data_IF_749144020967
#
_entry.id   IF_749144020967
#
_cell.length_a   1.000
_cell.length_b   1.000
_cell.length_c   1.000
_cell.angle_alpha   90.00
_cell.angle_beta   90.00
_cell.angle_gamma   90.00
#
_symmetry.space_group_name_H-M   'P 1'
#
loop_
_entity.id
_entity.type
_entity.pdbx_description
1 polymer ?
#
# COMPACT_ATOMS: atom_id res chain seq x y z
N UNK A 1 -30.21 -21.62 -19.00
CA UNK A 1 -29.53 -20.42 -19.14
C UNK A 1 -28.15 -21.09 -20.11
N UNK A 2 -27.52 -21.67 -19.06
CA UNK A 2 -26.01 -22.42 -19.39
C UNK A 2 -26.19 -23.87 -19.73
N UNK A 3 -27.18 -24.68 -19.77
CA UNK A 3 -27.00 -26.13 -19.86
C UNK A 3 -26.51 -25.97 -20.93
N UNK A 4 -25.79 -27.33 -21.77
CA UNK A 4 -25.39 -27.88 -22.68
C UNK A 4 -25.62 -29.15 -22.97
N UNK A 5 -26.07 -30.22 -23.96
CA UNK A 5 -26.58 -31.36 -23.82
C UNK A 5 -25.31 -32.35 -23.32
N UNK A 6 -24.15 -31.90 -23.79
CA UNK A 6 -23.20 -32.76 -23.71
C UNK A 6 -22.06 -32.45 -22.32
N UNK A 7 -22.79 -31.79 -21.53
CA UNK A 7 -22.29 -31.50 -20.57
C UNK A 7 -23.02 -31.76 -18.60
N UNK A 8 -22.43 -32.29 -18.06
CA UNK A 8 -22.88 -32.80 -16.92
C UNK A 8 -23.95 -32.00 -16.57
N UNK A 9 -25.03 -31.47 -16.05
CA UNK A 9 -25.89 -31.03 -15.25
C UNK A 9 -25.19 -30.27 -14.34
N UNK A 10 -24.45 -31.16 -13.07
CA UNK A 10 -23.95 -30.73 -11.88
C UNK A 10 -22.81 -30.40 -11.46
N UNK A 11 -22.14 -30.34 -12.75
CA UNK A 11 -20.62 -29.94 -13.39
C UNK A 11 -20.58 -28.82 -14.63
N UNK A 12 -21.81 -28.41 -14.66
CA UNK A 12 -21.85 -26.68 -15.49
C UNK A 12 -21.56 -25.93 -15.36
N UNK A 13 -20.08 -24.93 -15.47
CA UNK A 13 -19.31 -23.96 -15.04
C UNK A 13 -19.86 -22.54 -15.85
N UNK A 14 -20.76 -21.95 -15.17
CA UNK A 14 -20.69 -20.81 -16.31
C UNK A 14 -19.58 -19.45 -16.32
N UNK A 15 -19.22 -19.36 -15.43
CA UNK A 15 -17.86 -18.42 -15.11
C UNK A 15 -16.67 -19.55 -14.54
N UNK A 16 -15.08 -18.81 -15.18
CA UNK A 16 -14.33 -19.50 -14.50
C UNK A 16 -14.41 -18.96 -12.98
N UNK A 17 -13.73 -19.52 -12.20
CA UNK A 17 -14.10 -18.76 -10.59
C UNK A 17 -12.55 -19.68 -10.25
N UNK A 18 -12.30 -19.44 -8.84
CA UNK A 18 -11.36 -20.43 -8.13
C UNK A 18 -12.04 -20.68 -7.70
N UNK A 19 -11.31 -22.02 -6.57
CA UNK A 19 -12.10 -23.08 -5.67
C UNK A 19 -11.60 -22.16 -3.92
N UNK A 20 -11.50 -21.49 -3.88
CA UNK A 20 -11.84 -20.41 -2.40
C UNK A 20 -12.71 -20.95 -1.76
N UNK A 21 -12.69 -21.79 -1.21
CA UNK A 21 -13.74 -21.93 0.62
C UNK A 21 -13.61 -20.98 1.92
N UNK A 22 -14.46 -20.17 2.43
CA UNK A 22 -14.70 -19.57 3.69
C UNK A 22 -14.82 -20.82 4.78
N UNK A 23 -14.52 -20.56 5.89
CA UNK A 23 -15.04 -21.16 7.09
C UNK A 23 -15.83 -20.75 7.95
N UNK A 24 -16.47 -21.14 8.83
CA UNK A 24 -17.59 -20.69 9.86
C UNK A 24 -16.77 -19.45 10.69
N UNK A 25 -15.31 -19.55 11.23
CA UNK A 25 -14.30 -19.14 11.71
C UNK A 25 -14.23 -17.76 11.30
N UNK A 26 -13.87 -17.84 9.56
CA UNK A 26 -13.62 -16.78 9.07
C UNK A 26 -14.94 -15.54 8.90
N UNK A 27 -15.91 -16.49 8.64
CA UNK A 27 -17.52 -15.81 8.33
C UNK A 27 -17.51 -14.65 9.39
N UNK A 28 -17.57 -15.69 10.98
CA UNK A 28 -18.11 -15.33 12.23
C UNK A 28 -16.90 -13.90 12.63
N UNK A 29 -15.28 -13.70 11.97
CA UNK A 29 -14.84 -12.97 11.79
C UNK A 29 -15.14 -11.59 11.16
N UNK A 30 -15.50 -12.11 10.03
CA UNK A 30 -16.10 -11.29 8.94
C UNK A 30 -16.97 -10.42 9.74
N UNK A 31 -17.98 -11.05 9.80
CA UNK A 31 -19.02 -10.27 10.39
C UNK A 31 -18.75 -9.16 11.50
N UNK A 32 -18.03 -9.56 12.28
CA UNK A 32 -17.51 -8.38 13.36
C UNK A 32 -16.77 -7.04 12.68
N UNK A 33 -15.79 -7.76 12.35
CA UNK A 33 -14.85 -6.79 11.11
C UNK A 33 -16.03 -5.53 10.26
N UNK A 34 -16.99 -6.14 9.62
CA UNK A 34 -17.60 -5.09 8.50
C UNK A 34 -18.33 -3.82 9.68
N UNK A 35 -18.59 -4.34 10.47
CA UNK A 35 -19.58 -3.67 11.52
C UNK A 35 -18.78 -2.23 11.97
N UNK A 36 -17.28 -2.38 11.71
CA UNK A 36 -16.11 -1.19 11.84
C UNK A 36 -15.33 -0.60 10.65
N UNK A 37 -15.83 -1.37 9.42
CA UNK A 37 -15.50 -0.91 8.21
C UNK A 37 -15.39 0.33 7.85
N UNK A 38 -16.84 0.57 7.60
CA UNK A 38 -17.12 2.66 7.38
C UNK A 38 -16.03 3.11 8.22
N UNK A 39 -16.20 3.20 9.54
CA UNK A 39 -14.86 4.21 10.29
C UNK A 39 -14.07 3.58 10.10
N UNK A 40 -13.10 2.23 9.78
CA UNK A 40 -11.70 2.10 9.39
C UNK A 40 -11.77 3.39 8.46
N UNK A 41 -12.28 2.98 7.16
CA UNK A 41 -12.38 3.60 6.23
C UNK A 41 -12.04 4.79 6.33
N UNK A 42 -13.03 6.11 6.93
CA UNK A 42 -12.92 6.99 7.43
C UNK A 42 -11.84 7.59 7.97
N UNK A 43 -11.38 6.75 9.07
CA UNK A 43 -10.08 7.13 9.72
C UNK A 43 -8.47 7.08 8.87
N UNK A 44 -8.81 5.98 8.16
CA UNK A 44 -7.99 5.87 6.97
C UNK A 44 -7.37 7.25 6.24
N UNK A 45 -8.30 7.44 5.19
CA UNK A 45 -8.64 8.49 4.70
C UNK A 45 -8.29 9.96 5.11
N UNK A 46 -8.71 10.23 6.20
CA UNK A 46 -8.48 11.16 7.19
C UNK A 46 -7.01 11.18 7.72
N UNK A 47 -6.47 9.81 7.69
CA UNK A 47 -4.88 10.09 8.14
C UNK A 47 -4.18 10.64 7.21
N UNK A 48 -4.50 9.81 5.99
CA UNK A 48 -3.83 10.05 4.59
C UNK A 48 -4.04 11.45 4.08
N UNK A 49 -4.97 12.11 4.50
CA UNK A 49 -4.96 13.65 4.39
C UNK A 49 -4.21 14.29 5.06
N UNK A 50 -4.38 14.05 6.36
CA UNK A 50 -2.98 14.64 7.68
C UNK A 50 -1.82 14.74 7.40
N UNK A 51 -1.63 13.25 6.44
CA UNK A 51 -0.01 13.03 6.07
C UNK A 51 0.57 14.16 5.10
N UNK A 52 -0.63 14.06 4.18
CA UNK A 52 -0.06 14.47 3.19
C UNK A 52 -0.04 16.19 3.15
N UNK A 53 -0.79 16.97 3.80
CA UNK A 53 -0.73 18.08 4.13
C UNK A 53 0.19 18.95 4.98
N UNK A 54 0.80 17.58 5.69
CA UNK A 54 1.70 17.89 6.85
C UNK A 54 3.38 17.70 6.42
N UNK A 55 3.35 16.55 5.45
CA UNK A 55 4.75 16.99 4.81
C UNK A 55 4.90 18.24 3.85
N UNK A 56 6.49 18.54 4.00
CA UNK A 56 7.06 19.46 3.29
C UNK A 56 7.46 18.78 1.50
N UNK A 57 6.10 19.68 0.94
CA UNK A 57 6.28 19.53 -0.26
C UNK A 57 7.57 19.59 -1.25
N UNK A 58 8.29 20.71 -0.53
CA UNK A 58 9.97 20.43 -1.45
C UNK A 58 10.64 19.89 -1.65
N UNK A 59 10.26 18.53 -0.01
CA UNK A 59 11.45 17.23 0.22
C UNK A 59 10.64 16.43 -0.12
N UNK A 60 9.49 15.73 -0.52
CA UNK A 60 8.41 14.63 -0.85
C UNK A 60 7.46 15.18 -1.25
N UNK A 61 6.91 13.95 -2.44
CA UNK A 61 5.90 13.82 -3.49
C UNK A 61 4.35 14.11 -2.35
N UNK A 62 3.26 14.76 -2.73
CA UNK A 62 2.63 14.97 -1.75
C UNK A 62 0.95 15.19 -2.70
N UNK A 63 1.50 15.47 -4.12
CA UNK A 63 0.24 15.13 -5.14
C UNK A 63 0.35 13.15 -5.21
N UNK A 64 -1.17 13.06 -4.87
CA UNK A 64 -1.98 11.62 -4.75
C UNK A 64 -3.23 12.15 -5.32
N UNK A 65 -3.59 10.85 -6.71
CA UNK A 65 -5.05 10.20 -5.98
C UNK A 65 -5.69 9.86 -5.12
N UNK A 66 -6.27 11.11 -4.06
CA UNK A 66 -6.88 10.35 -2.99
C UNK A 66 -8.60 10.05 -2.88
N UNK A 67 -8.71 10.30 -4.40
CA UNK A 67 -10.67 9.85 -4.18
C UNK A 67 -10.58 8.58 -4.06
N UNK A 68 -11.77 8.21 -3.57
CA UNK A 68 -12.23 6.36 -3.83
C UNK A 68 -10.92 5.50 -2.74
N UNK A 69 -9.74 5.89 -2.60
CA UNK A 69 -8.54 5.66 -1.81
C UNK A 69 -9.00 5.40 0.23
N UNK A 70 -8.61 3.79 0.42
CA UNK A 70 -8.56 3.91 1.33
C UNK A 70 -7.31 3.15 1.91
N UNK A 71 -6.24 3.73 1.89
CA UNK A 71 -4.89 3.12 1.97
C UNK A 71 -4.53 2.91 3.60
N UNK A 72 -3.76 1.23 3.03
CA UNK A 72 -3.48 0.59 4.09
C UNK A 72 -1.99 1.00 4.85
N UNK A 73 -1.54 1.97 4.34
CA UNK A 73 -0.18 2.26 4.32
C UNK A 73 0.03 4.17 4.18
N UNK A 74 1.18 4.93 4.86
CA UNK A 74 1.15 6.26 4.28
C UNK A 74 2.22 6.75 3.56
N UNK A 75 2.29 6.60 1.96
CA UNK A 75 3.49 6.38 1.26
C UNK A 75 4.25 8.05 1.69
N UNK A 76 5.87 7.58 1.35
CA UNK A 76 6.84 8.82 1.14
C UNK A 76 8.01 8.17 0.52
N UNK A 77 7.64 9.32 -0.25
CA UNK A 77 8.15 9.24 -1.72
C UNK A 77 9.26 10.57 -1.56
N UNK A 78 10.44 10.43 -1.66
CA UNK A 78 11.37 11.66 -1.55
C UNK A 78 11.54 12.29 -2.83
N UNK A 79 12.11 13.64 -2.96
CA UNK A 79 12.23 14.09 -4.27
C UNK A 79 14.27 14.02 -4.10
N UNK A 80 14.16 13.75 -5.81
CA UNK A 80 15.79 13.48 -6.00
C UNK A 80 16.80 14.54 -5.35
N UNK A 81 16.23 15.56 -5.27
CA UNK A 81 17.20 16.61 -4.23
C UNK A 81 17.23 16.59 -3.29
N UNK A 82 16.80 15.84 -2.62
CA UNK A 82 16.80 15.50 -0.51
C UNK A 82 17.24 13.98 -0.86
N UNK A 83 18.09 13.59 -1.07
CA UNK A 83 18.95 12.08 -1.02
C UNK A 83 19.28 12.01 0.72
N UNK A 84 18.22 12.01 1.80
CA UNK A 84 18.06 11.81 3.03
C UNK A 84 17.60 10.68 3.52
N UNK A 85 17.40 9.29 2.36
CA UNK A 85 16.76 8.47 2.56
C UNK A 85 17.53 7.58 4.10
N UNK A 86 18.62 7.38 4.30
CA UNK A 86 19.24 7.12 5.34
C UNK A 86 18.79 7.55 6.99
N UNK A 87 18.68 9.04 6.56
CA UNK A 87 18.39 9.88 7.76
C UNK A 87 17.04 9.91 8.06
N UNK A 88 15.88 9.62 7.01
CA UNK A 88 14.82 9.36 7.49
C UNK A 88 14.22 7.92 7.73
N UNK A 89 15.14 6.87 7.37
CA UNK A 89 14.89 5.62 8.32
C UNK A 89 15.37 5.30 9.45
N UNK A 90 16.80 6.45 10.39
CA UNK A 90 16.70 6.63 11.29
C UNK A 90 15.71 7.33 12.02
N UNK A 91 15.21 8.31 11.63
CA UNK A 91 14.31 8.93 12.45
C UNK A 91 12.79 7.95 12.40
N UNK A 92 12.49 7.30 11.67
CA UNK A 92 11.24 6.18 11.82
C UNK A 92 12.01 5.20 12.54
N UNK A 93 13.42 5.10 12.59
CA UNK A 93 13.81 3.75 13.59
C UNK A 93 14.01 4.63 15.25
N UNK A 94 13.93 5.67 15.60
CA UNK A 94 13.98 6.35 16.90
C UNK A 94 13.12 6.15 17.21
N UNK A 95 11.88 6.69 16.32
CA UNK A 95 9.96 6.78 16.89
C UNK A 95 9.73 5.29 16.51
N UNK A 96 10.59 4.26 16.72
CA UNK A 96 9.61 2.73 16.47
C UNK A 96 9.06 2.69 15.41
N UNK A 97 8.97 3.25 14.11
CA UNK A 97 7.97 3.22 13.42
C UNK A 97 8.47 2.04 12.35
N UNK A 98 7.85 1.38 11.94
CA UNK A 98 7.77 0.05 11.14
C UNK A 98 7.85 0.66 9.84
N UNK A 99 9.14 0.61 8.59
CA UNK A 99 8.39 0.96 7.41
C UNK A 99 8.97 -0.06 6.60
N UNK A 100 8.49 0.27 5.48
CA UNK A 100 9.38 -1.01 4.54
C UNK A 100 9.51 -0.13 2.95
N UNK A 101 10.94 -0.27 2.40
CA UNK A 101 11.88 0.37 1.71
C UNK A 101 10.52 -0.19 0.29
N UNK A 102 11.01 0.96 -0.87
CA UNK A 102 9.69 0.60 -1.86
C UNK A 102 8.28 0.59 -1.39
N UNK A 103 7.37 1.13 -2.12
CA UNK A 103 5.85 1.30 -1.82
C UNK A 103 5.36 -0.25 -1.86
N UNK A 104 5.78 -1.79 -2.58
CA UNK A 104 5.17 -2.51 -2.40
C UNK A 104 6.25 -3.57 -2.56
N UNK A 105 6.17 -4.56 -1.96
CA UNK A 105 6.62 -5.93 -2.29
C UNK A 105 7.93 -5.54 -2.76
N UNK A 106 8.68 -4.90 -2.08
CA UNK A 106 10.62 -4.55 -2.42
C UNK A 106 10.51 -3.59 -3.47
N UNK A 107 9.59 -2.79 -4.02
CA UNK A 107 9.86 -1.67 -4.92
C UNK A 107 9.80 -2.24 -6.65
N UNK A 108 10.66 -1.87 -7.21
CA UNK A 108 10.77 -2.46 -8.64
C UNK A 108 10.90 -3.92 -9.05
N UNK A 109 9.82 -4.89 -9.28
CA UNK A 109 9.53 -6.42 -9.24
C UNK A 109 10.78 -7.00 -10.48
N UNK A 110 10.96 -5.93 -11.74
CA UNK A 110 12.00 -6.11 -12.48
C UNK A 110 13.74 -5.99 -12.11
N UNK A 111 13.66 -5.63 -10.80
CA UNK A 111 14.87 -6.23 -10.17
C UNK A 111 15.17 -6.88 -9.36
N UNK A 112 14.10 -7.83 -9.00
CA UNK A 112 14.75 -8.86 -8.48
C UNK A 112 14.55 -10.19 -8.91
N UNK A 113 16.08 -10.85 -7.86
CA UNK A 113 16.85 -11.79 -8.64
C UNK A 113 15.82 -12.94 -9.20
N UNK A 114 14.80 -13.34 -8.63
CA UNK A 114 14.54 -14.41 -9.33
C UNK A 114 13.73 -14.22 -10.48
N UNK A 115 13.43 -12.79 -11.14
CA UNK A 115 13.17 -12.69 -12.41
C UNK A 115 14.21 -13.01 -13.29
N UNK A 116 15.47 -13.67 -13.20
CA UNK A 116 16.83 -14.05 -13.81
C UNK A 116 16.18 -15.36 -14.28
N UNK A 117 15.44 -16.08 -13.40
CA UNK A 117 15.07 -17.80 -14.22
C UNK A 117 14.23 -17.98 -15.16
N UNK A 118 13.17 -16.74 -15.11
CA UNK A 118 11.97 -16.82 -15.64
C UNK A 118 12.27 -15.55 -16.77
N UNK A 119 11.31 -16.23 -18.27
CA UNK A 119 11.12 -15.87 -19.33
C UNK A 119 10.48 -14.48 -19.05
N UNK A 120 10.43 -13.14 -18.95
CA UNK A 120 9.35 -11.81 -18.74
C UNK A 120 9.55 -10.55 -19.54
N UNK A 121 8.82 -9.84 -19.97
CA UNK A 121 8.90 -8.77 -20.47
C UNK A 121 8.83 -7.91 -20.37
N UNK A 122 9.49 -6.99 -20.34
CA UNK A 122 9.31 -5.61 -19.51
C UNK A 122 8.51 -4.31 -20.61
N UNK A 123 7.62 -3.68 -20.25
CA UNK A 123 6.80 -2.59 -20.69
C UNK A 123 7.08 -1.68 -20.84
N UNK A 124 7.16 -0.62 -21.50
CA UNK A 124 8.07 1.03 -21.19
C UNK A 124 9.37 0.73 -20.57
N UNK A 125 9.72 2.12 -19.68
CA UNK A 125 11.47 2.07 -19.11
C UNK A 125 11.12 2.47 -18.04
N UNK A 126 10.23 1.34 -17.22
CA UNK A 126 10.30 1.89 -15.95
C UNK A 126 10.76 3.08 -14.71
N UNK A 127 11.05 4.34 -15.66
CA UNK A 127 11.78 5.30 -15.03
C UNK A 127 11.01 5.73 -13.23
N UNK A 128 9.64 5.59 -13.54
CA UNK A 128 8.65 5.55 -12.16
C UNK A 128 8.66 4.40 -11.01
N UNK A 129 8.63 3.28 -11.73
CA UNK A 129 9.15 2.02 -10.98
C UNK A 129 10.77 2.16 -10.13
N UNK A 130 11.71 2.63 -11.19
CA UNK A 130 12.87 2.44 -10.52
C UNK A 130 13.25 3.47 -9.34
N UNK A 131 12.67 4.88 -9.62
CA UNK A 131 12.81 6.23 -8.20
C UNK A 131 11.61 5.94 -7.59
N UNK A 132 10.97 4.75 -8.04
CA UNK A 132 9.64 4.85 -6.68
C UNK A 132 10.62 3.73 -5.54
N UNK A 133 11.39 2.54 -6.10
CA UNK A 133 12.69 1.76 -5.48
C UNK A 133 13.46 2.59 -4.77
N UNK A 134 14.02 3.48 -5.44
CA UNK A 134 15.23 4.36 -5.00
C UNK A 134 14.93 5.09 -3.79
N UNK A 135 13.52 5.86 -3.95
CA UNK A 135 13.33 6.98 -3.16
C UNK A 135 11.71 6.76 -2.30
N UNK A 136 11.41 5.82 -2.64
CA UNK A 136 10.09 5.16 -1.89
C UNK A 136 9.92 4.29 -0.84
N UNK A 137 9.18 5.03 0.31
CA UNK A 137 9.24 4.12 1.38
C UNK A 137 7.66 3.92 2.06
N UNK A 138 6.88 3.68 2.83
CA UNK A 138 5.68 3.66 3.46
C UNK A 138 6.06 2.98 4.93
N UNK A 139 4.82 3.84 5.93
CA UNK A 139 4.78 2.89 7.10
C UNK A 139 2.90 2.53 7.37
N UNK A 140 2.88 1.87 8.19
CA UNK A 140 1.55 1.87 8.27
C UNK A 140 0.53 2.43 8.54
N UNK A 141 -0.39 2.77 8.20
CA UNK A 141 -2.12 3.64 8.84
C UNK A 141 -3.04 2.61 8.95
N UNK A 142 -2.85 2.84 10.24
CA UNK A 142 -3.59 2.55 11.14
C UNK A 142 -4.61 3.41 11.83
N UNK A 143 -6.66 2.87 11.91
CA UNK A 143 -6.96 3.10 11.70
C UNK A 143 -7.53 4.22 13.34
N UNK A 144 -6.18 3.59 14.24
CA UNK A 144 -6.29 4.03 15.44
C UNK A 144 -5.32 4.98 15.68
N UNK A 145 -4.80 5.68 14.65
CA UNK A 145 -3.61 6.96 14.43
C UNK A 145 -4.19 7.85 14.76
N UNK A 146 -3.59 8.61 15.75
CA UNK A 146 -4.27 10.35 16.05
C UNK A 146 -3.30 11.15 15.13
N UNK A 147 -4.14 12.13 14.71
CA UNK A 147 -3.42 13.19 14.34
C UNK A 147 -2.84 13.96 14.88
N UNK A 148 -2.48 13.99 16.12
CA UNK A 148 -1.40 14.26 16.97
C UNK A 148 0.17 13.61 16.51
N UNK A 149 -0.67 12.60 16.51
CA UNK A 149 1.11 11.15 15.70
C UNK A 149 1.08 11.66 14.78
N UNK A 150 0.53 11.56 13.80
CA UNK A 150 0.62 12.14 12.11
C UNK A 150 1.57 13.14 12.62
N UNK A 151 1.17 14.61 12.94
CA UNK A 151 1.45 15.74 13.20
C UNK A 151 2.69 15.75 13.36
N UNK A 152 3.27 15.53 14.04
CA UNK A 152 4.69 15.07 15.42
C UNK A 152 5.37 14.14 14.75
N UNK A 153 5.27 12.97 13.89
CA UNK A 153 6.09 12.11 12.85
C UNK A 153 5.85 13.20 11.76
N UNK A 154 5.88 13.62 10.82
CA UNK A 154 5.78 14.84 10.26
C UNK A 154 6.42 15.80 10.51
N UNK A 155 6.32 16.30 11.26
CA UNK A 155 7.40 17.80 11.47
C UNK A 155 9.27 17.27 11.95
N UNK A 156 8.94 15.81 12.34
CA UNK A 156 10.32 15.37 12.52
C UNK A 156 11.07 15.22 11.08
N UNK A 157 10.45 14.48 9.94
CA UNK A 157 10.63 14.17 8.76
C UNK A 157 10.54 14.84 7.84
N UNK A 158 10.05 16.65 8.40
CA UNK A 158 10.33 17.61 7.18
C UNK A 158 11.43 18.46 8.01
N UNK A 159 11.95 18.21 9.44
CA UNK A 159 13.33 18.41 9.55
C UNK A 159 14.79 17.89 9.52
N UNK A 160 14.68 16.58 8.55
CA UNK A 160 16.11 16.02 7.57
C UNK A 160 16.45 16.56 6.43
#
# INVERSE_FOLDING_TARGET
KYAKEDVNPLFTFAVPGYNMRSTELNAVLGLEQIKRLDSNISARCNNLSTWLQNLNSNSFYVDYMTDGSSNYALPLILKKDNNNMKKICSVLEEEQVEYRLGTAGGGNQARQPYLERYAFRIDGDLQVANYIHDFGLYIGNHPELTEKQIVELTEKLNNV
#
